data_IF_486799922650
#
_entry.id   IF_486799922650
#
_cell.length_a   1.000
_cell.length_b   1.000
_cell.length_c   1.000
_cell.angle_alpha   90.00
_cell.angle_beta   90.00
_cell.angle_gamma   90.00
#
_symmetry.space_group_name_H-M   'P 1'
#
loop_
_entity.id
_entity.type
_entity.pdbx_description
1 polymer ?
#
# COMPACT_ATOMS: atom_id res chain seq x y z
N UNK A 1 25.28 -7.08 15.61
CA UNK A 1 24.47 -8.03 14.67
C UNK A 1 25.19 -9.31 14.89
N UNK A 2 24.53 -10.52 14.97
CA UNK A 2 24.58 -11.85 15.08
C UNK A 2 25.69 -12.58 13.96
N UNK A 3 27.04 -12.80 13.95
CA UNK A 3 27.46 -12.93 12.99
C UNK A 3 27.84 -14.67 12.65
N UNK A 4 27.45 -15.49 13.94
CA UNK A 4 27.46 -16.79 14.26
C UNK A 4 26.30 -17.44 14.33
N UNK A 5 26.33 -18.39 13.55
CA UNK A 5 25.05 -19.42 13.67
C UNK A 5 24.83 -20.90 13.85
N UNK A 6 24.34 -21.24 14.55
CA UNK A 6 24.33 -22.67 14.50
C UNK A 6 23.76 -23.30 13.67
N UNK A 7 24.21 -24.89 13.06
CA UNK A 7 22.92 -25.91 12.43
C UNK A 7 22.23 -25.84 12.82
N UNK A 8 21.45 -25.53 13.88
CA UNK A 8 19.79 -25.77 13.89
C UNK A 8 19.25 -24.36 14.31
N UNK A 9 19.85 -23.67 13.87
CA UNK A 9 19.24 -21.61 13.47
C UNK A 9 19.18 -21.83 12.05
N UNK A 10 19.93 -22.72 11.63
CA UNK A 10 19.58 -22.52 10.16
C UNK A 10 18.64 -23.80 9.36
N UNK A 11 18.05 -24.47 10.16
CA UNK A 11 16.65 -25.24 9.75
C UNK A 11 15.80 -24.62 9.46
N UNK A 12 15.66 -24.92 7.79
CA UNK A 12 14.14 -24.12 7.52
C UNK A 12 14.57 -23.01 6.23
N UNK A 13 15.33 -22.55 5.98
CA UNK A 13 16.13 -21.64 5.12
C UNK A 13 15.69 -22.54 4.20
N UNK A 14 15.70 -21.59 2.59
CA UNK A 14 15.34 -22.27 1.52
C UNK A 14 16.85 -22.77 1.39
N UNK A 15 17.15 -23.53 0.15
CA UNK A 15 18.44 -24.25 -0.34
C UNK A 15 19.52 -24.86 1.10
N UNK A 16 18.78 -24.97 2.10
CA UNK A 16 19.17 -25.68 3.17
C UNK A 16 18.54 -27.45 3.37
N UNK A 17 19.60 -28.69 3.10
CA UNK A 17 18.81 -29.46 3.45
C UNK A 17 18.12 -29.81 5.52
N UNK A 18 16.75 -30.55 5.08
CA UNK A 18 16.05 -30.63 6.01
C UNK A 18 16.80 -30.83 7.37
N UNK A 19 18.09 -31.50 7.43
CA UNK A 19 18.40 -31.85 9.00
C UNK A 19 19.91 -30.90 9.02
N UNK A 20 20.06 -30.84 10.57
CA UNK A 20 21.21 -30.18 11.10
C UNK A 20 22.63 -30.87 10.51
N UNK A 21 22.98 -32.00 10.87
CA UNK A 21 24.09 -33.15 10.21
C UNK A 21 24.52 -32.76 8.82
N UNK A 22 23.37 -32.68 7.96
CA UNK A 22 23.56 -32.32 6.51
C UNK A 22 24.16 -30.82 6.05
N UNK A 23 23.16 -30.31 7.41
CA UNK A 23 23.75 -28.43 7.11
C UNK A 23 25.26 -28.51 7.38
N UNK A 24 25.76 -28.81 8.34
CA UNK A 24 27.18 -28.98 8.87
C UNK A 24 28.51 -29.84 7.89
N UNK A 25 27.62 -31.14 7.34
CA UNK A 25 28.35 -31.40 5.85
C UNK A 25 28.57 -30.88 5.00
N UNK A 26 27.16 -30.02 4.52
CA UNK A 26 27.18 -29.02 3.49
C UNK A 26 28.45 -28.01 3.52
N UNK A 27 28.42 -27.07 5.08
CA UNK A 27 29.17 -25.90 4.97
C UNK A 27 30.86 -26.16 5.21
N UNK A 28 30.83 -27.44 5.24
CA UNK A 28 32.26 -27.92 5.23
C UNK A 28 32.67 -28.57 3.99
N UNK A 29 31.75 -28.56 2.83
CA UNK A 29 31.82 -29.03 1.89
C UNK A 29 32.21 -27.87 0.72
N UNK A 30 31.45 -26.49 1.29
CA UNK A 30 31.69 -25.37 0.84
C UNK A 30 32.33 -24.28 1.50
N UNK A 31 33.35 -25.08 2.19
CA UNK A 31 34.09 -24.26 3.25
C UNK A 31 34.06 -22.95 4.04
N UNK A 32 32.42 -23.16 4.39
CA UNK A 32 32.18 -21.90 5.21
C UNK A 32 33.10 -21.52 6.45
N UNK A 33 33.35 -20.64 7.38
CA UNK A 33 34.47 -19.99 8.81
C UNK A 33 33.58 -21.07 9.67
N UNK A 34 33.91 -21.56 10.14
CA UNK A 34 33.28 -22.36 11.42
C UNK A 34 34.10 -21.97 12.94
N UNK A 35 33.90 -22.26 13.91
CA UNK A 35 33.74 -22.13 15.14
C UNK A 35 33.30 -23.05 16.03
N UNK A 36 34.27 -24.24 16.82
CA UNK A 36 33.90 -24.88 17.96
C UNK A 36 33.50 -23.95 19.15
N UNK A 37 32.00 -24.38 19.80
CA UNK A 37 31.19 -23.86 20.79
C UNK A 37 31.88 -24.20 21.93
N UNK A 38 32.73 -23.74 22.81
CA UNK A 38 33.01 -24.60 24.30
C UNK A 38 32.15 -24.60 25.50
N UNK A 39 31.90 -25.61 26.03
CA UNK A 39 30.92 -25.33 27.07
C UNK A 39 29.52 -26.13 26.50
N UNK A 40 29.29 -26.64 25.67
CA UNK A 40 28.35 -27.35 25.18
C UNK A 40 28.16 -29.21 25.75
N UNK A 41 26.89 -29.52 25.73
CA UNK A 41 27.12 -31.17 26.24
C UNK A 41 27.00 -32.02 24.23
N UNK A 42 28.60 -31.92 23.76
CA UNK A 42 28.92 -32.41 22.49
C UNK A 42 29.24 -31.44 21.93
N UNK A 43 30.22 -32.36 20.78
CA UNK A 43 30.75 -31.10 19.51
C UNK A 43 29.68 -30.69 18.47
N UNK A 44 29.48 -29.31 19.24
CA UNK A 44 28.70 -28.19 18.45
C UNK A 44 29.65 -26.98 17.45
N UNK A 45 29.46 -26.94 16.34
CA UNK A 45 29.94 -25.89 15.79
C UNK A 45 28.79 -24.49 15.40
N UNK A 46 29.65 -23.68 15.35
CA UNK A 46 28.78 -22.39 14.41
C UNK A 46 29.59 -21.58 13.04
N UNK A 47 28.77 -21.22 12.40
CA UNK A 47 29.43 -20.88 11.07
C UNK A 47 29.02 -19.10 10.56
N UNK A 48 29.92 -18.60 10.12
CA UNK A 48 30.31 -17.10 10.04
C UNK A 48 29.45 -16.83 8.91
N UNK A 49 28.36 -15.91 9.20
CA UNK A 49 27.37 -15.10 8.24
C UNK A 49 28.23 -15.15 6.82
N UNK A 50 29.54 -14.33 6.59
CA UNK A 50 30.33 -13.94 5.83
C UNK A 50 30.39 -14.85 5.01
N UNK A 51 30.81 -16.09 5.44
CA UNK A 51 31.40 -16.99 4.77
C UNK A 51 29.77 -18.09 3.91
N UNK A 52 28.93 -17.28 4.53
CA UNK A 52 27.70 -18.41 3.60
C UNK A 52 27.47 -17.83 2.30
N UNK A 53 26.77 -19.14 1.44
CA UNK A 53 26.42 -18.33 0.09
C UNK A 53 25.47 -17.32 -0.07
N UNK A 54 25.27 -16.19 -0.61
CA UNK A 54 24.64 -15.02 -1.06
C UNK A 54 22.85 -15.18 -0.91
N UNK A 55 22.69 -16.33 -1.51
CA UNK A 55 21.35 -16.73 -1.48
C UNK A 55 20.82 -17.07 0.37
N UNK A 56 21.65 -17.93 0.88
CA UNK A 56 21.48 -17.84 2.17
C UNK A 56 21.83 -16.62 3.31
N UNK A 57 22.80 -16.07 3.18
CA UNK A 57 23.15 -14.41 3.45
C UNK A 57 22.09 -13.66 3.51
N UNK A 58 21.33 -14.05 2.03
CA UNK A 58 20.04 -12.65 1.62
C UNK A 58 18.70 -13.42 2.59
N UNK A 59 18.52 -14.12 2.77
CA UNK A 59 17.18 -14.92 3.57
C UNK A 59 17.50 -14.64 5.12
N UNK A 60 18.55 -14.50 5.64
CA UNK A 60 18.73 -14.22 7.03
C UNK A 60 18.54 -12.94 7.21
N UNK A 61 19.04 -11.87 6.81
CA UNK A 61 18.91 -10.88 6.46
C UNK A 61 17.89 -10.31 5.96
N UNK A 62 17.14 -10.79 5.30
CA UNK A 62 15.57 -10.65 5.47
C UNK A 62 14.72 -10.88 6.45
N UNK A 63 14.70 -11.74 6.88
CA UNK A 63 14.19 -11.81 8.33
C UNK A 63 14.71 -10.96 9.45
N UNK A 64 15.78 -10.53 9.65
CA UNK A 64 16.14 -9.46 9.85
C UNK A 64 15.76 -8.08 9.82
N UNK A 65 14.95 -7.75 8.80
CA UNK A 65 14.77 -6.84 7.76
C UNK A 65 15.87 -5.89 7.33
N UNK A 66 16.65 -6.47 6.80
CA UNK A 66 17.89 -5.77 6.49
C UNK A 66 17.88 -6.32 5.01
N UNK A 67 18.73 -5.84 3.97
CA UNK A 67 19.74 -6.17 3.05
C UNK A 67 20.84 -5.70 2.56
N UNK A 68 21.88 -6.64 1.95
CA UNK A 68 23.01 -6.23 1.87
C UNK A 68 23.33 -5.75 0.14
N UNK A 69 23.93 -4.61 0.46
CA UNK A 69 24.22 -4.36 -1.56
C UNK A 69 25.61 -3.57 -1.29
N UNK A 70 25.98 -3.39 -2.67
CA UNK A 70 27.66 -2.60 -2.45
C UNK A 70 27.88 -1.64 -1.66
N UNK A 71 27.09 -0.75 -1.34
CA UNK A 71 26.97 0.19 -0.19
C UNK A 71 27.18 0.35 1.11
N UNK A 72 27.03 -1.13 1.32
CA UNK A 72 26.78 -1.39 2.64
C UNK A 72 25.21 -2.33 2.82
N UNK A 73 24.54 -2.37 4.31
CA UNK A 73 23.43 -2.58 4.96
C UNK A 73 22.57 -1.51 4.98
N UNK A 74 21.29 -2.12 4.01
CA UNK A 74 20.16 -1.18 4.61
C UNK A 74 19.19 -2.32 5.57
N UNK A 75 18.43 -1.00 5.91
CA UNK A 75 17.21 -1.40 6.92
C UNK A 75 15.84 -1.49 6.15
N UNK A 76 15.29 -2.53 5.45
CA UNK A 76 14.63 -2.60 4.86
C UNK A 76 13.04 -2.08 5.71
N UNK A 77 12.75 -1.08 4.97
CA UNK A 77 11.41 0.07 5.68
C UNK A 77 10.24 -0.39 5.28
N UNK A 78 9.60 -1.60 6.27
CA UNK A 78 8.44 -1.94 6.40
C UNK A 78 7.43 -1.64 6.88
N UNK A 79 6.82 -0.09 6.29
CA UNK A 79 5.88 0.54 6.87
C UNK A 79 4.92 -0.52 7.66
N UNK A 80 4.50 -0.63 8.86
CA UNK A 80 3.61 -1.39 9.59
C UNK A 80 2.78 0.17 9.41
N UNK A 81 1.67 -0.31 8.63
CA UNK A 81 0.25 0.07 8.24
C UNK A 81 -0.09 0.33 9.52
N UNK A 82 0.19 1.21 10.79
CA UNK A 82 -0.13 1.23 12.22
C UNK A 82 -1.74 1.70 11.67
N UNK A 83 -2.79 1.46 12.28
CA UNK A 83 -4.00 1.87 13.03
C UNK A 83 -4.85 2.72 12.18
N UNK A 84 -5.39 2.61 11.05
CA UNK A 84 -5.90 3.90 10.35
C UNK A 84 -6.69 4.47 11.34
N UNK A 85 -5.56 5.98 12.01
CA UNK A 85 -6.01 7.02 12.24
C UNK A 85 -6.84 8.40 11.19
N UNK A 86 -7.69 7.22 10.45
CA UNK A 86 -8.47 8.19 9.33
C UNK A 86 -10.30 8.58 10.09
N UNK A 87 -10.99 9.59 10.01
CA UNK A 87 -12.07 9.85 9.74
C UNK A 87 -12.79 9.14 9.08
N UNK A 88 -13.46 7.83 9.71
CA UNK A 88 -14.42 6.76 8.50
C UNK A 88 -15.43 8.00 7.93
N UNK A 89 -16.12 8.40 9.06
CA UNK A 89 -17.15 9.58 8.96
C UNK A 89 -16.75 10.37 8.01
N UNK A 90 -15.86 11.04 7.43
CA UNK A 90 -15.43 11.82 6.84
C UNK A 90 -15.26 11.02 5.27
N UNK A 91 -14.74 10.11 5.90
CA UNK A 91 -14.29 9.34 4.21
C UNK A 91 -15.84 8.74 3.50
N UNK A 92 -16.63 8.01 4.01
CA UNK A 92 -18.26 7.71 4.18
C UNK A 92 -18.82 8.86 3.21
N UNK A 93 -18.34 10.10 4.23
CA UNK A 93 -19.41 11.11 3.28
C UNK A 93 -19.23 11.77 2.27
N UNK A 94 -17.71 11.43 1.75
CA UNK A 94 -17.01 11.19 0.28
C UNK A 94 -18.10 10.29 -0.17
N UNK A 95 -17.72 9.01 -0.19
CA UNK A 95 -19.23 8.03 -0.99
C UNK A 95 -20.30 8.64 -1.09
N UNK A 96 -21.16 9.42 -0.08
CA UNK A 96 -22.24 9.59 0.15
C UNK A 96 -22.74 10.70 -0.75
N UNK A 97 -21.83 11.51 -0.54
CA UNK A 97 -21.76 12.85 -1.52
C UNK A 97 -21.70 12.57 -3.44
N UNK A 98 -21.09 11.21 -3.25
CA UNK A 98 -20.55 11.11 -4.91
C UNK A 98 -21.58 10.70 -5.77
N UNK A 99 -21.26 11.34 -6.67
CA UNK A 99 -22.51 10.96 -8.15
C UNK A 99 -22.44 8.91 -7.99
N UNK A 100 -23.87 8.95 -8.47
CA UNK A 100 -23.97 6.97 -9.23
C UNK A 100 -22.54 6.54 -9.52
N UNK A 101 -22.36 7.68 -11.26
CA UNK A 101 -21.23 7.26 -11.87
C UNK A 101 -20.16 7.00 -11.55
N UNK A 102 -19.61 7.92 -10.21
CA UNK A 102 -18.65 8.05 -9.28
C UNK A 102 -18.15 6.23 -8.35
N UNK A 103 -19.71 6.34 -8.02
CA UNK A 103 -19.73 4.93 -7.05
C UNK A 103 -19.52 3.73 -7.90
N UNK A 104 -20.31 3.53 -9.24
CA UNK A 104 -19.95 2.47 -10.20
C UNK A 104 -18.60 2.49 -10.72
N UNK A 105 -17.66 3.39 -10.50
CA UNK A 105 -16.42 3.64 -11.47
C UNK A 105 -16.07 3.01 -9.81
N UNK A 106 -15.69 3.18 -8.35
CA UNK A 106 -15.17 2.43 -7.51
C UNK A 106 -15.73 0.93 -7.29
N UNK A 107 -16.89 0.73 -7.44
CA UNK A 107 -17.33 -0.71 -7.82
C UNK A 107 -16.36 -1.39 -8.58
N UNK A 108 -16.23 -0.77 -10.22
CA UNK A 108 -15.78 -1.97 -11.20
C UNK A 108 -13.90 -1.85 -10.78
N UNK A 109 -13.84 -0.88 -9.73
CA UNK A 109 -12.13 -0.98 -9.71
C UNK A 109 -11.77 -1.96 -8.20
N UNK A 110 -12.83 -2.15 -7.04
CA UNK A 110 -12.83 -2.79 -6.27
C UNK A 110 -12.28 -4.32 -6.37
N UNK A 111 -12.79 -4.99 -6.60
CA UNK A 111 -12.64 -6.61 -7.61
C UNK A 111 -10.85 -6.41 -7.73
N UNK A 112 -10.80 -5.77 -8.57
CA UNK A 112 -9.64 -5.47 -9.38
C UNK A 112 -8.39 -5.20 -8.49
N UNK A 113 -8.45 -4.69 -7.37
CA UNK A 113 -7.65 -4.06 -6.34
C UNK A 113 -7.67 -4.98 -5.39
N UNK A 114 -8.64 -5.58 -4.85
CA UNK A 114 -8.90 -7.03 -4.18
C UNK A 114 -8.01 -8.48 -4.71
N UNK A 115 -8.28 -8.37 -5.76
CA UNK A 115 -7.61 -9.45 -6.69
C UNK A 115 -6.05 -9.48 -6.91
N UNK A 116 -5.94 -8.60 -6.92
CA UNK A 116 -4.19 -8.04 -6.42
C UNK A 116 -3.56 -8.26 -5.09
N UNK A 117 -4.19 -7.78 -3.90
CA UNK A 117 -4.26 -7.87 -2.64
C UNK A 117 -4.21 -9.59 -2.41
N UNK A 118 -4.88 -10.41 -3.15
CA UNK A 118 -4.57 -11.90 -2.58
C UNK A 118 -3.98 -12.55 -3.70
N UNK A 119 -3.27 -11.95 -4.49
CA UNK A 119 -2.00 -12.41 -5.36
C UNK A 119 -0.66 -12.29 -4.40
N UNK A 120 -0.40 -10.85 -3.85
CA UNK A 120 0.46 -10.07 -3.18
C UNK A 120 0.69 -11.11 -1.57
N UNK A 121 -0.84 -11.41 -1.33
CA UNK A 121 -0.64 -12.20 0.14
C UNK A 121 -0.24 -13.75 -0.24
N UNK A 122 -0.50 -14.23 -1.20
CA UNK A 122 0.12 -15.30 -1.74
C UNK A 122 1.58 -15.91 -1.89
N UNK A 123 2.57 -14.64 -1.83
CA UNK A 123 3.39 -14.38 -2.16
C UNK A 123 3.83 -14.30 -3.82
N UNK A 124 3.28 -14.17 -4.54
CA UNK A 124 3.46 -13.66 -5.83
C UNK A 124 4.04 -12.28 -5.59
N UNK A 125 4.86 -12.44 -7.10
CA UNK A 125 5.57 -10.92 -7.07
C UNK A 125 4.82 -9.94 -7.40
N UNK A 126 5.05 -8.62 -7.09
CA UNK A 126 4.12 -7.30 -7.50
C UNK A 126 4.49 -7.20 -9.27
N UNK A 127 5.35 -7.52 -9.48
CA UNK A 127 5.15 -7.56 -11.25
C UNK A 127 4.35 -8.27 -11.96
N UNK A 128 4.05 -9.65 -11.55
CA UNK A 128 3.44 -10.73 -12.11
C UNK A 128 1.69 -10.31 -11.64
N UNK A 129 1.90 -9.86 -10.19
CA UNK A 129 0.26 -9.67 -9.66
C UNK A 129 -0.44 -8.49 -10.79
N UNK A 130 0.06 -7.16 -10.45
CA UNK A 130 -0.21 -6.19 -10.94
C UNK A 130 -0.66 -6.98 -12.49
N UNK A 131 0.55 -7.35 -13.34
CA UNK A 131 0.58 -7.49 -14.67
C UNK A 131 -1.07 -8.53 -15.31
N UNK A 132 -0.90 -9.35 -13.99
CA UNK A 132 -2.01 -10.43 -14.47
C UNK A 132 -3.64 -9.68 -14.46
N UNK A 133 -3.35 -9.24 -13.10
CA UNK A 133 -5.10 -8.57 -13.21
C UNK A 133 -5.02 -6.97 -14.24
N UNK A 134 -4.38 -6.70 -14.80
CA UNK A 134 -4.24 -5.67 -15.65
C UNK A 134 -5.02 -6.13 -16.83
N UNK A 135 -4.52 -7.57 -17.55
CA UNK A 135 -5.06 -8.25 -18.26
C UNK A 135 -6.46 -8.95 -18.45
N UNK A 136 -6.64 -9.21 -17.22
CA UNK A 136 -8.04 -9.43 -16.92
C UNK A 136 -9.26 -8.77 -16.84
N UNK A 137 -8.90 -7.34 -15.97
CA UNK A 137 -9.43 -6.59 -15.59
C UNK A 137 -9.63 -5.50 -16.92
N UNK A 138 -8.62 -5.69 -17.89
CA UNK A 138 -8.47 -4.93 -19.24
C UNK A 138 -8.05 -3.17 -18.50
N UNK A 139 -7.67 -3.27 -17.26
CA UNK A 139 -6.81 -1.68 -16.49
C UNK A 139 -5.27 -1.25 -17.15
N UNK A 140 -5.19 -0.70 -16.50
CA UNK A 140 -3.99 -0.13 -17.04
C UNK A 140 -3.11 -0.66 -15.34
N UNK A 141 -2.16 -1.40 -15.19
CA UNK A 141 -1.20 -2.14 -14.44
C UNK A 141 -0.69 -1.06 -13.94
N UNK A 142 0.04 0.28 -14.33
CA UNK A 142 0.54 1.27 -13.65
C UNK A 142 -0.97 1.69 -12.51
N UNK A 143 -2.18 2.08 -13.07
CA UNK A 143 -3.10 2.79 -12.25
C UNK A 143 -3.67 2.05 -11.09
N UNK A 144 -3.88 0.80 -11.67
CA UNK A 144 -4.19 -0.50 -10.61
C UNK A 144 -3.16 -0.53 -9.37
N UNK A 145 -1.57 -0.46 -9.72
CA UNK A 145 -1.03 -0.32 -8.73
C UNK A 145 -0.92 1.27 -7.75
N UNK A 146 -0.77 2.33 -8.49
CA UNK A 146 -1.37 3.42 -8.12
C UNK A 146 -2.59 3.57 -6.86
N UNK A 147 -3.48 3.19 -7.27
CA UNK A 147 -4.64 3.02 -6.71
C UNK A 147 -4.72 1.74 -5.46
N UNK A 148 -4.22 0.96 -5.78
CA UNK A 148 -3.99 -0.39 -4.22
C UNK A 148 -2.94 0.38 -3.19
N UNK A 149 -1.61 1.23 -4.00
CA UNK A 149 -0.86 1.90 -2.79
C UNK A 149 -2.05 3.21 -2.00
N UNK A 150 -2.55 3.54 -2.59
CA UNK A 150 -4.02 4.96 -1.88
C UNK A 150 -4.27 3.90 -1.10
N UNK A 151 -5.35 2.83 -1.26
CA UNK A 151 -6.15 2.17 -0.41
C UNK A 151 -5.39 1.55 0.69
N UNK A 152 -4.35 1.09 0.56
CA UNK A 152 -3.54 0.28 1.66
C UNK A 152 -3.51 0.99 3.11
N UNK A 153 -3.45 1.92 2.43
CA UNK A 153 -3.44 3.55 4.06
C UNK A 153 -5.20 3.22 4.76
N UNK A 154 -5.73 2.48 3.92
CA UNK A 154 -7.12 2.54 4.66
C UNK A 154 -8.31 1.10 5.03
N UNK A 155 -8.97 0.91 5.85
CA UNK A 155 -9.15 -0.50 6.07
C UNK A 155 -9.84 -1.10 4.60
N UNK A 156 -9.86 -2.64 4.73
CA UNK A 156 -10.39 -3.12 3.65
C UNK A 156 -11.96 -2.70 3.07
N UNK A 157 -13.01 -2.85 4.56
CA UNK A 157 -13.93 -2.44 4.35
C UNK A 157 -14.00 -0.91 3.60
N UNK A 158 -13.55 -0.24 4.00
CA UNK A 158 -13.53 0.94 3.60
C UNK A 158 -12.85 1.43 1.82
N UNK A 159 -12.37 0.76 1.85
CA UNK A 159 -11.76 0.87 0.21
C UNK A 159 -12.44 0.96 -0.63
N UNK A 160 -13.95 0.66 -0.70
CA UNK A 160 -14.53 1.21 -1.52
C UNK A 160 -14.77 2.87 -1.49
N UNK A 161 -14.85 3.07 -0.59
CA UNK A 161 -14.85 4.80 -0.23
C UNK A 161 -13.79 5.86 -0.51
N UNK A 162 -12.90 4.87 -0.46
CA UNK A 162 -11.21 5.23 -0.48
C UNK A 162 -11.31 5.28 -2.45
N UNK A 163 -11.82 4.71 -2.95
CA UNK A 163 -11.90 4.48 -4.91
C UNK A 163 -12.09 5.26 -5.26
N UNK A 164 -13.31 6.34 -4.16
CA UNK A 164 -14.44 7.28 -5.23
C UNK A 164 -13.35 7.92 -5.89
N UNK A 165 -13.22 8.66 -6.79
CA UNK A 165 -12.33 9.84 -7.53
C UNK A 165 -13.10 11.19 -6.69
N UNK A 166 -11.85 11.41 -5.74
CA UNK A 166 -12.17 12.57 -5.77
C UNK A 166 -12.19 14.39 -6.05
N UNK A 167 -11.66 13.63 -7.72
CA UNK A 167 -12.33 15.17 -8.20
C UNK A 167 -13.48 15.44 -8.85
N UNK A 168 -14.43 14.76 -8.53
CA UNK A 168 -15.99 15.10 -8.54
C UNK A 168 -16.68 15.14 -7.04
N UNK A 169 -15.64 15.23 -6.10
CA UNK A 169 -15.92 15.28 -4.67
C UNK A 169 -15.82 16.69 -4.17
N UNK A 170 -14.51 17.18 -4.63
CA UNK A 170 -14.69 18.61 -5.39
C UNK A 170 -15.68 19.44 -6.08
N UNK A 171 -16.78 18.90 -5.67
CA UNK A 171 -17.82 20.23 -5.82
C UNK A 171 -16.99 21.17 -5.52
N UNK A 172 -16.75 22.13 -6.62
CA UNK A 172 -16.31 23.72 -6.75
C UNK A 172 -16.78 24.16 -5.53
N UNK A 173 -15.63 24.28 -4.37
CA UNK A 173 -16.08 25.57 -3.16
C UNK A 173 -16.79 26.64 -4.28
N UNK A 174 -18.37 26.47 -4.67
CA UNK A 174 -18.43 27.18 -5.62
C UNK A 174 -18.39 28.73 -4.95
N UNK A 175 -17.31 29.67 -4.94
CA UNK A 175 -16.67 30.24 -4.34
C UNK A 175 -17.92 31.39 -4.32
N UNK A 176 -17.97 31.09 -2.84
CA UNK A 176 -19.51 32.58 -2.23
C UNK A 176 -18.91 33.83 -2.75
N UNK A 177 -19.03 33.93 -3.91
CA UNK A 177 -18.83 35.30 -4.17
C UNK A 177 -19.40 36.53 -3.68
N UNK A 178 -18.20 36.96 -2.74
CA UNK A 178 -18.72 38.14 -1.70
C UNK A 178 -19.00 38.75 -2.47
N UNK A 179 -20.31 39.57 -2.35
CA UNK A 179 -21.21 40.59 -3.11
C UNK A 179 -22.07 41.60 -2.08
N UNK A 180 -22.60 42.53 -2.67
CA UNK A 180 -23.30 43.58 -1.46
C UNK A 180 -24.24 42.83 -1.01
N UNK A 181 -25.23 42.22 0.21
CA UNK A 181 -26.21 41.75 0.22
C UNK A 181 -27.25 42.22 -0.04
N UNK A 182 -27.60 43.70 0.27
CA UNK A 182 -28.35 44.61 -0.26
C UNK A 182 -28.87 44.41 -1.81
N UNK A 183 -27.82 44.50 -2.57
CA UNK A 183 -28.09 44.59 -4.38
C UNK A 183 -28.43 42.73 -4.60
N UNK A 184 -28.06 41.84 -3.20
CA UNK A 184 -28.40 40.71 -4.09
C UNK A 184 -30.05 40.68 -3.43
N UNK A 185 -30.73 41.20 -2.19
CA UNK A 185 -31.83 41.12 -1.56
C UNK A 185 -32.79 41.96 -2.79
N UNK A 186 -32.18 43.51 -3.62
CA UNK A 186 -33.09 43.87 -4.22
C UNK A 186 -33.21 43.25 -5.29
N UNK A 187 -32.64 42.53 -6.08
CA UNK A 187 -32.91 41.96 -7.16
C UNK A 187 -33.54 40.54 -7.05
N UNK A 188 -33.27 39.84 -6.02
CA UNK A 188 -34.81 39.15 -5.58
C UNK A 188 -35.94 39.85 -5.39
N UNK A 189 -36.02 40.62 -4.58
CA UNK A 189 -37.26 41.17 -4.28
C UNK A 189 -38.14 42.06 -6.02
N UNK A 190 -37.27 42.40 -6.94
CA UNK A 190 -37.90 43.23 -7.85
C UNK A 190 -37.97 41.72 -8.89
N UNK A 191 -37.10 40.80 -8.86
CA UNK A 191 -37.51 39.35 -9.46
C UNK A 191 -38.69 38.69 -9.23
N UNK A 192 -38.86 38.67 -8.08
CA UNK A 192 -40.49 37.62 -7.46
C UNK A 192 -41.25 38.51 -7.37
N UNK A 193 -41.72 39.82 -7.87
CA UNK A 193 -42.85 40.80 -7.93
C UNK A 193 -43.90 40.07 -9.36
N UNK A 194 -45.28 39.84 -8.40
CA UNK A 194 -46.35 39.96 -9.42
C UNK A 194 -46.08 40.31 -10.93
N UNK A 195 -45.50 41.33 -11.31
CA UNK A 195 -45.58 41.80 -12.66
C UNK A 195 -44.25 40.91 -13.62
N UNK A 196 -43.76 40.15 -12.39
CA UNK A 196 -42.25 39.27 -13.65
C UNK A 196 -41.68 39.90 -14.44
N UNK A 197 -41.15 40.79 -14.05
CA UNK A 197 -39.96 41.52 -15.04
C UNK A 197 -39.05 40.59 -15.44
N UNK A 198 -38.57 41.04 -16.88
CA UNK A 198 -37.55 40.39 -17.25
C UNK A 198 -36.38 40.63 -16.23
N UNK A 199 -35.61 39.48 -15.86
CA UNK A 199 -34.24 39.09 -15.57
C UNK A 199 -33.29 40.12 -15.86
N UNK A 200 -33.23 40.66 -17.21
CA UNK A 200 -32.18 41.39 -17.66
C UNK A 200 -32.87 42.65 -16.76
N UNK A 201 -34.07 42.87 -16.90
CA UNK A 201 -34.32 44.54 -17.28
C UNK A 201 -34.13 44.77 -15.22
N UNK A 202 -34.72 43.67 -14.63
CA UNK A 202 -34.06 43.49 -12.87
C UNK A 202 -33.08 44.10 -12.89
N UNK A 203 -31.71 43.16 -13.31
CA UNK A 203 -30.59 43.46 -13.14
C UNK A 203 -29.82 45.12 -13.44
N UNK A 204 -30.39 45.69 -14.81
CA UNK A 204 -30.08 46.71 -15.05
C UNK A 204 -30.79 47.96 -13.75
N UNK A 205 -31.48 47.59 -13.33
CA UNK A 205 -32.30 48.76 -12.17
C UNK A 205 -31.16 48.52 -10.85
N UNK A 206 -30.65 47.27 -10.58
CA UNK A 206 -30.24 47.06 -9.70
C UNK A 206 -28.76 47.99 -9.66
#
# INVERSE_FOLDING_TARGET
MKEWYTAKELLGLAGLPKQATNITRKAQREGWEFRQVAGTKGVSFEFNIKSFPVALRAEILLQQGRIETSQGYFEIARPTLEAHDYDREVLWSKWDNASDSQRRLAEKWLPAVQAADEMLNQGISTKTAFATVAGHYQVSASTLRDKYYQVQKFAKPDWAAALVDGRGASRRNVHKSEFDEDAWQFLIADYLRPEKPAFRKCYERL
#
